data_IF_815782594453
#
_entry.id   IF_815782594453
#
_cell.length_a   1.000
_cell.length_b   1.000
_cell.length_c   1.000
_cell.angle_alpha   90.00
_cell.angle_beta   90.00
_cell.angle_gamma   90.00
#
_symmetry.space_group_name_H-M   'P 1'
#
loop_
_entity.id
_entity.type
_entity.pdbx_description
1 polymer ?
#
# COMPACT_ATOMS: atom_id res chain seq x y z
N UNK A 1 12.03 27.25 -7.25
CA UNK A 1 11.30 25.89 -6.55
C UNK A 1 11.16 24.73 -8.19
N UNK A 2 11.61 23.52 -7.98
CA UNK A 2 11.91 23.18 -9.28
C UNK A 2 10.34 22.29 -9.21
N UNK A 3 9.64 22.15 -10.17
CA UNK A 3 8.31 21.25 -10.45
C UNK A 3 8.87 19.78 -9.82
N UNK A 4 10.35 19.63 -10.97
CA UNK A 4 10.92 18.06 -10.85
C UNK A 4 11.27 17.82 -9.84
N UNK A 5 11.20 18.35 -8.02
CA UNK A 5 11.36 17.77 -6.74
C UNK A 5 10.03 17.28 -6.19
N UNK A 6 9.33 17.68 -6.46
CA UNK A 6 8.02 17.74 -5.64
C UNK A 6 7.53 15.94 -6.88
N UNK A 7 7.20 15.71 -8.06
CA UNK A 7 7.28 14.99 -8.97
C UNK A 7 8.04 13.77 -8.54
N UNK A 8 9.09 13.66 -8.61
CA UNK A 8 10.68 12.97 -7.86
C UNK A 8 10.07 12.37 -6.77
N UNK A 9 9.75 13.31 -5.76
CA UNK A 9 9.45 12.66 -4.52
C UNK A 9 7.87 11.98 -4.18
N UNK A 10 7.31 11.96 -5.10
CA UNK A 10 5.96 11.48 -5.41
C UNK A 10 6.32 9.97 -5.82
N UNK A 11 6.96 10.06 -6.87
CA UNK A 11 7.89 8.67 -7.85
C UNK A 11 8.06 7.70 -6.28
N UNK A 12 9.01 8.27 -5.88
CA UNK A 12 10.11 7.66 -4.88
C UNK A 12 9.17 6.71 -3.69
N UNK A 13 8.19 7.78 -3.53
CA UNK A 13 7.20 7.34 -1.98
C UNK A 13 6.16 5.88 -2.71
N UNK A 14 6.16 5.91 -3.87
CA UNK A 14 5.17 5.00 -5.18
C UNK A 14 6.40 3.63 -4.89
N UNK A 15 7.75 4.12 -4.99
CA UNK A 15 8.12 3.01 -5.18
C UNK A 15 8.43 2.05 -3.89
N UNK A 16 8.79 2.84 -3.07
CA UNK A 16 8.96 2.64 -1.73
C UNK A 16 8.15 1.61 -1.14
N UNK A 17 6.76 2.36 -1.10
CA UNK A 17 5.42 1.87 -0.76
C UNK A 17 5.62 0.48 -1.52
N UNK A 18 5.53 0.27 -2.67
CA UNK A 18 5.63 -1.39 -4.00
C UNK A 18 7.15 -1.95 -3.25
N UNK A 19 7.93 -1.90 -2.81
CA UNK A 19 8.96 -2.41 -2.54
C UNK A 19 8.71 -2.80 -0.56
N UNK A 20 7.85 -1.82 -0.16
CA UNK A 20 7.61 -2.03 1.23
C UNK A 20 6.47 -3.43 1.26
N UNK A 21 5.23 -2.90 0.46
CA UNK A 21 4.38 -4.75 -0.16
C UNK A 21 5.01 -5.89 -0.43
N UNK A 22 6.12 -5.77 -1.10
CA UNK A 22 7.05 -6.97 -1.63
C UNK A 22 7.79 -7.59 -0.47
N UNK A 23 8.27 -6.77 0.54
CA UNK A 23 8.61 -7.00 1.41
C UNK A 23 7.82 -8.24 2.57
N UNK A 24 6.66 -7.14 2.70
CA UNK A 24 5.51 -7.54 3.25
C UNK A 24 4.85 -8.76 3.17
N UNK A 25 5.02 -9.24 1.65
CA UNK A 25 4.88 -10.71 0.88
C UNK A 25 5.68 -12.08 1.97
N UNK A 26 6.97 -11.58 1.91
CA UNK A 26 7.81 -12.63 2.78
C UNK A 26 7.30 -13.48 4.18
N UNK A 27 7.44 -12.20 4.46
CA UNK A 27 6.86 -12.57 6.52
C UNK A 27 5.38 -12.81 6.73
N UNK A 28 4.87 -13.14 5.48
CA UNK A 28 2.89 -13.56 5.48
C UNK A 28 2.60 -14.55 5.02
N UNK A 29 2.64 -15.84 5.99
CA UNK A 29 2.27 -17.29 5.78
C UNK A 29 0.78 -17.18 4.77
N UNK A 30 -0.05 -16.34 4.94
CA UNK A 30 -1.61 -15.99 4.45
C UNK A 30 -1.33 -15.00 3.34
N UNK A 31 -0.37 -14.93 2.64
CA UNK A 31 -0.14 -14.00 1.40
C UNK A 31 0.83 -15.00 0.43
N UNK A 32 0.02 -15.32 -0.52
CA UNK A 32 0.80 -16.15 -2.08
C UNK A 32 1.20 -15.24 -3.04
N UNK A 33 2.10 -15.35 -3.80
CA UNK A 33 2.60 -14.95 -5.10
C UNK A 33 3.39 -15.95 -5.65
N UNK A 34 2.33 -16.00 -6.45
CA UNK A 34 3.54 -17.60 -7.62
C UNK A 34 4.24 -17.17 -8.45
N UNK A 35 4.94 -15.78 -8.79
CA UNK A 35 6.08 -15.28 -8.71
C UNK A 35 6.47 -14.55 -9.18
N UNK A 36 7.82 -13.88 -9.49
CA UNK A 36 8.04 -12.65 -9.54
C UNK A 36 8.11 -11.85 -10.77
N UNK A 37 7.25 -12.13 -11.61
CA UNK A 37 6.23 -11.29 -12.44
C UNK A 37 5.26 -11.03 -11.93
N UNK A 38 4.54 -11.47 -10.91
CA UNK A 38 3.44 -11.37 -10.40
C UNK A 38 3.50 -10.44 -9.39
N UNK A 39 4.58 -10.41 -8.30
CA UNK A 39 4.67 -9.57 -8.11
C UNK A 39 5.19 -8.17 -8.49
N UNK A 40 5.58 -8.31 -9.45
CA UNK A 40 5.74 -6.74 -10.70
C UNK A 40 4.27 -6.74 -10.83
N UNK A 41 3.56 -7.42 -11.20
CA UNK A 41 2.47 -6.87 -11.48
C UNK A 41 1.20 -6.40 -10.05
N UNK A 42 1.16 -7.17 -9.01
CA UNK A 42 0.95 -6.51 -8.23
C UNK A 42 1.60 -5.20 -7.42
N UNK A 43 2.96 -4.61 -8.04
CA UNK A 43 3.37 -3.44 -7.59
C UNK A 43 2.61 -2.44 -8.54
N UNK A 44 2.31 -2.80 -9.60
CA UNK A 44 1.83 -1.72 -10.65
C UNK A 44 0.48 -1.65 -10.49
N UNK A 45 -0.48 -2.90 -10.16
CA UNK A 45 -2.13 -2.61 -9.78
C UNK A 45 -2.30 -1.81 -8.39
N UNK A 46 -1.13 -2.00 -7.64
CA UNK A 46 -1.50 -1.26 -6.17
C UNK A 46 -1.34 -0.04 -5.97
N UNK A 47 -0.10 0.44 -7.18
CA UNK A 47 -0.42 1.63 -7.98
C UNK A 47 -1.66 2.50 -8.24
N UNK A 48 -1.76 1.40 -9.22
CA UNK A 48 -3.03 2.20 -9.79
C UNK A 48 -4.16 2.54 -8.87
N UNK A 49 -4.36 1.28 -8.23
CA UNK A 49 -5.31 1.72 -6.92
C UNK A 49 -5.53 2.47 -6.48
N UNK A 50 -4.31 2.76 -5.64
CA UNK A 50 -3.94 3.65 -5.39
C UNK A 50 -3.71 5.34 -5.40
N UNK A 51 -3.59 5.19 -6.36
CA UNK A 51 -3.61 6.91 -7.23
C UNK A 51 -5.75 6.97 -7.62
N UNK A 52 -6.60 6.03 -7.36
CA UNK A 52 -7.57 6.02 -8.41
C UNK A 52 -8.73 5.42 -7.12
N UNK A 53 -8.54 4.40 -6.48
CA UNK A 53 -9.39 4.09 -5.89
C UNK A 53 -9.57 4.46 -4.40
N UNK A 54 -8.01 4.31 -3.71
CA UNK A 54 -7.94 4.82 -2.66
C UNK A 54 -8.08 6.56 -2.28
N UNK A 55 -8.59 7.17 -3.05
CA UNK A 55 -8.71 8.58 -2.82
C UNK A 55 -10.24 8.49 -2.18
N UNK A 56 -11.04 7.93 -3.65
CA UNK A 56 -12.22 7.57 -3.43
C UNK A 56 -12.67 7.06 -2.24
N UNK A 57 -11.89 6.43 -1.66
CA UNK A 57 -12.70 5.36 0.23
C UNK A 57 -12.27 6.59 1.00
N UNK A 58 -11.42 7.16 0.81
CA UNK A 58 -10.87 8.37 1.87
C UNK A 58 -11.44 9.34 1.82
N UNK A 59 -12.23 9.96 0.63
CA UNK A 59 -13.55 10.89 0.69
C UNK A 59 -15.06 10.12 1.48
N UNK A 60 -14.90 9.20 0.96
CA UNK A 60 -16.66 8.04 1.52
C UNK A 60 -16.43 8.20 2.83
N UNK A 61 -15.16 7.30 3.41
CA UNK A 61 -15.34 7.10 4.58
C UNK A 61 -14.24 8.14 5.34
N UNK A 62 -14.39 9.46 5.18
CA UNK A 62 -13.98 10.49 6.04
C UNK A 62 -14.01 10.56 7.17
N UNK A 63 -15.80 11.28 7.34
CA UNK A 63 -16.67 11.46 8.62
C UNK A 63 -15.87 10.02 9.97
N UNK A 64 -15.94 8.40 9.43
CA UNK A 64 -15.75 7.60 9.79
C UNK A 64 -13.90 7.38 10.75
N UNK A 65 -13.24 7.90 9.37
CA UNK A 65 -11.42 7.86 9.18
C UNK A 65 -11.40 9.37 10.43
N UNK A 66 -12.51 10.28 10.79
CA UNK A 66 -12.02 11.39 11.79
C UNK A 66 -12.36 11.10 12.92
N UNK A 67 -13.56 10.27 13.08
CA UNK A 67 -14.22 9.25 14.95
C UNK A 67 -13.13 8.23 15.37
N UNK A 68 -12.38 8.01 14.02
CA UNK A 68 -11.66 6.97 14.59
C UNK A 68 -10.00 7.23 14.78
N UNK A 69 -10.00 8.61 14.42
CA UNK A 69 -8.60 9.40 14.43
C UNK A 69 -7.65 8.69 13.50
N UNK A 70 -8.01 8.39 12.22
CA UNK A 70 -7.26 7.71 11.39
C UNK A 70 -6.61 6.26 11.66
N UNK A 71 -7.50 5.78 12.65
CA UNK A 71 -7.59 4.03 12.34
C UNK A 71 -7.87 3.07 11.21
N UNK A 72 -9.04 4.03 10.70
CA UNK A 72 -9.84 3.48 9.64
C UNK A 72 -8.98 3.46 8.55
N UNK A 73 -8.18 4.22 8.09
CA UNK A 73 -7.19 4.06 6.69
C UNK A 73 -6.42 2.89 6.94
N UNK A 74 -5.71 2.09 8.08
CA UNK A 74 -5.40 0.55 7.78
C UNK A 74 -6.71 -0.05 7.03
N UNK A 75 -7.99 -0.28 7.52
CA UNK A 75 -8.76 -0.84 6.86
C UNK A 75 -8.80 -0.35 5.39
N UNK A 76 -8.94 0.89 4.78
CA UNK A 76 -8.88 1.38 3.66
C UNK A 76 -7.58 0.84 2.93
N UNK A 77 -6.27 0.72 3.53
CA UNK A 77 -5.00 -0.68 2.71
C UNK A 77 -5.58 -1.75 2.64
N UNK A 78 -5.93 -2.17 3.76
CA UNK A 78 -6.45 -3.84 3.67
C UNK A 78 -7.20 -4.03 2.35
N UNK A 79 -8.27 -3.52 2.35
CA UNK A 79 -9.22 -3.40 1.38
C UNK A 79 -8.46 -3.39 -0.25
N UNK A 80 -7.53 -2.11 -0.33
CA UNK A 80 -6.88 -2.55 -1.42
C UNK A 80 -6.03 -3.19 -1.67
N UNK A 81 -5.55 -3.95 -0.70
CA UNK A 81 -4.56 -5.10 -0.82
C UNK A 81 -5.72 -6.25 -1.23
N UNK A 82 -6.60 -6.48 -0.59
CA UNK A 82 -7.96 -7.35 -1.04
C UNK A 82 -8.31 -7.30 -2.46
N UNK A 83 -8.25 -6.13 -3.13
CA UNK A 83 -9.02 -5.28 -4.33
C UNK A 83 -8.18 -6.00 -5.11
N UNK A 84 -6.52 -5.76 -4.91
CA UNK A 84 -5.59 -6.43 -5.70
C UNK A 84 -5.83 -8.02 -5.78
N UNK A 85 -5.91 -8.33 -4.89
CA UNK A 85 -6.24 -9.91 -5.24
C UNK A 85 -7.24 -10.71 -5.93
N UNK A 86 -8.23 -9.87 -5.73
CA UNK A 86 -8.85 -9.95 -6.68
C UNK A 86 -9.30 -9.65 -8.49
N UNK A 87 -8.01 -8.79 -8.70
CA UNK A 87 -7.75 -8.32 -9.75
C UNK A 87 -6.89 -9.32 -10.31
N UNK A 88 -5.64 -10.03 -9.99
CA UNK A 88 -4.64 -10.26 -9.73
C UNK A 88 -4.00 -11.57 -10.20
N UNK A 89 -4.42 -12.19 -11.71
CA UNK A 89 -4.04 -13.82 -11.15
C UNK A 89 -3.01 -14.05 -10.84
N UNK A 90 -2.64 -15.20 -9.79
CA UNK A 90 -1.49 -15.85 -8.84
C UNK A 90 -1.11 -14.93 -7.72
N UNK A 91 -1.65 -13.46 -7.37
CA UNK A 91 -1.57 -13.27 -5.67
C UNK A 91 -2.88 -13.69 -5.10
N UNK A 92 -2.94 -13.93 -4.19
CA UNK A 92 -3.88 -14.16 -3.42
C UNK A 92 -3.64 -13.72 -1.38
N UNK A 93 -4.79 -13.22 -1.06
CA UNK A 93 -4.46 -13.03 0.60
C UNK A 93 -5.67 -13.97 1.25
N UNK A 94 -5.21 -14.78 2.75
CA UNK A 94 -6.38 -15.40 2.86
C UNK A 94 -7.15 -14.74 3.99
N UNK A 95 -8.43 -13.93 3.37
CA UNK A 95 -8.94 -12.73 3.97
C UNK A 95 -8.94 -11.66 4.66
N UNK A 96 -10.33 -10.70 5.21
CA UNK A 96 -9.66 -9.38 5.70
C UNK A 96 -8.48 -9.57 6.90
N UNK A 97 -8.22 -10.30 7.62
CA UNK A 97 -7.24 -10.71 9.04
C UNK A 97 -5.90 -10.84 8.55
N UNK A 98 -5.69 -10.91 7.28
CA UNK A 98 -4.12 -11.30 6.58
C UNK A 98 -4.24 -10.23 5.78
N UNK A 99 -5.16 -9.49 5.55
CA UNK A 99 -4.99 -8.15 4.37
C UNK A 99 -4.55 -7.18 5.49
N UNK A 100 -5.10 -7.09 6.60
CA UNK A 100 -5.14 -6.12 7.97
C UNK A 100 -3.90 -6.01 8.31
N UNK A 101 -3.27 -7.38 9.18
CA UNK A 101 -1.81 -7.60 9.31
C UNK A 101 -0.55 -7.14 8.07
N UNK A 102 -1.00 -7.41 6.76
CA UNK A 102 -0.32 -6.96 5.60
C UNK A 102 -0.40 -5.28 5.75
N UNK A 103 -1.31 -4.55 5.62
CA UNK A 103 -1.63 -3.36 5.57
C UNK A 103 -0.85 -2.60 6.85
N UNK A 104 -0.66 -3.00 7.83
CA UNK A 104 0.31 -2.58 9.32
C UNK A 104 1.64 -2.74 8.91
N UNK A 105 1.85 -3.72 8.43
CA UNK A 105 3.32 -4.33 8.58
C UNK A 105 3.89 -3.44 7.29
N UNK A 106 3.20 -3.24 6.12
CA UNK A 106 3.54 -2.39 4.95
C UNK A 106 3.41 -0.79 5.60
N UNK A 107 2.76 -0.26 6.48
CA UNK A 107 3.01 0.85 7.11
C UNK A 107 3.98 1.24 8.09
N UNK A 108 4.05 0.32 8.87
CA UNK A 108 5.60 0.40 9.93
C UNK A 108 6.72 0.42 8.41
N UNK A 109 6.83 -0.41 7.36
CA UNK A 109 8.18 -0.86 6.70
C UNK A 109 7.71 1.14 6.12
N UNK A 110 6.62 1.40 5.23
CA UNK A 110 6.88 2.82 5.11
C UNK A 110 7.32 3.69 6.26
N UNK A 111 6.79 3.76 7.71
CA UNK A 111 7.29 4.70 8.56
C UNK A 111 9.11 4.92 8.54
N UNK A 112 9.36 3.46 8.64
CA UNK A 112 11.27 3.30 8.67
C UNK A 112 11.28 3.88 7.46
N UNK A 113 11.34 3.59 6.34
CA UNK A 113 11.70 4.13 5.22
C UNK A 113 11.14 5.34 4.63
N UNK A 114 10.35 6.31 5.30
CA UNK A 114 9.63 7.52 4.32
C UNK A 114 10.30 8.41 5.71
N UNK A 115 10.61 8.29 6.88
CA UNK A 115 11.29 9.12 7.69
C UNK A 115 12.41 9.19 7.32
N UNK A 116 13.55 8.78 6.31
CA UNK A 116 14.73 8.74 5.91
C UNK A 116 14.22 9.70 4.97
N UNK A 117 13.78 9.96 4.23
CA UNK A 117 13.19 10.75 3.03
C UNK A 117 13.07 12.03 3.17
N UNK A 118 12.89 12.13 4.49
CA UNK A 118 12.09 13.92 5.06
C UNK A 118 13.94 14.65 5.50
N UNK A 119 14.59 13.76 5.81
CA UNK A 119 16.44 14.55 5.61
C UNK A 119 16.92 15.05 4.37
N UNK A 120 16.45 16.07 3.70
CA UNK A 120 17.44 16.95 3.47
C UNK A 120 16.79 18.14 3.31
N UNK A 121 17.25 19.41 4.04
CA UNK A 121 17.53 20.37 3.54
C UNK A 121 17.93 20.72 2.38
#
# INVERSE_FOLDING_TARGET
>A
MSQNSIAKNFLIKILLGSISVMIATFFLSGVQIDGWITGILLAAVLILINLTVKPLMIILTLPLTLITLGLFLLVINALMILLADQIIPGFSVDGFWWALIFAILTSLINSLFGNNLNSDY
#
